data_IF_924610738325
#
_entry.id   IF_924610738325
#
_cell.length_a   1.000
_cell.length_b   1.000
_cell.length_c   1.000
_cell.angle_alpha   90.00
_cell.angle_beta   90.00
_cell.angle_gamma   90.00
#
_symmetry.space_group_name_H-M   'P 1'
#
loop_
_entity.id
_entity.type
_entity.pdbx_description
1 polymer ?
2 non-polymer ?
3 non-polymer ?
4 water ?
#
# COMPACT_ATOMS: atom_id res chain seq x y z
N UNK A 2 -10.30 -2.98 -33.96
CA UNK A 2 -10.36 -2.97 -32.50
C UNK A 2 -9.40 -1.95 -31.89
N UNK A 3 -8.14 -2.33 -31.79
CA UNK A 3 -7.13 -1.51 -31.09
C UNK A 3 -6.63 -0.33 -31.94
N UNK A 4 -6.69 -0.47 -33.26
CA UNK A 4 -6.13 0.54 -34.17
C UNK A 4 -6.74 1.94 -33.99
N UNK A 5 -7.89 2.01 -33.31
CA UNK A 5 -8.54 3.29 -33.07
C UNK A 5 -7.84 4.08 -31.95
N UNK A 6 -7.32 3.37 -30.97
CA UNK A 6 -6.53 3.98 -29.91
C UNK A 6 -5.07 4.12 -30.32
N UNK A 7 -4.57 3.14 -31.06
CA UNK A 7 -3.22 3.23 -31.60
C UNK A 7 -3.12 4.50 -32.43
N UNK A 8 -4.19 4.82 -33.15
CA UNK A 8 -4.28 6.06 -33.91
C UNK A 8 -4.36 7.28 -33.00
N UNK A 9 -5.32 7.26 -32.07
CA UNK A 9 -5.53 8.37 -31.16
C UNK A 9 -4.32 8.65 -30.26
N UNK A 10 -3.66 7.59 -29.79
CA UNK A 10 -2.50 7.78 -28.93
C UNK A 10 -1.33 8.36 -29.74
N UNK A 11 -1.23 7.96 -31.01
CA UNK A 11 -0.15 8.41 -31.89
C UNK A 11 -0.33 9.80 -32.51
N UNK A 12 -1.58 10.28 -32.59
CA UNK A 12 -1.84 11.60 -33.16
C UNK A 12 -2.13 12.61 -32.06
N UNK A 13 -2.18 12.12 -30.82
CA UNK A 13 -2.43 12.96 -29.66
C UNK A 13 -1.71 12.36 -28.44
N UNK A 14 -1.01 13.21 -27.70
CA UNK A 14 -0.16 12.77 -26.61
C UNK A 14 0.72 11.53 -26.89
N UNK A 15 1.79 11.73 -27.64
CA UNK A 15 2.95 10.84 -27.59
C UNK A 15 3.82 11.48 -26.55
N UNK A 16 3.38 12.66 -26.13
CA UNK A 16 3.96 13.38 -25.02
C UNK A 16 3.81 12.52 -23.77
N UNK A 17 2.79 11.67 -23.78
CA UNK A 17 2.57 10.71 -22.70
C UNK A 17 3.19 9.35 -23.01
N UNK A 18 3.47 9.09 -24.29
CA UNK A 18 4.24 7.92 -24.67
C UNK A 18 5.71 8.17 -24.37
N UNK A 19 6.08 9.45 -24.29
CA UNK A 19 7.43 9.86 -23.96
C UNK A 19 7.71 9.66 -22.46
N UNK A 20 6.79 10.12 -21.62
CA UNK A 20 6.90 9.89 -20.18
C UNK A 20 6.91 8.39 -19.92
N UNK A 21 6.32 7.65 -20.85
CA UNK A 21 6.17 6.20 -20.73
C UNK A 21 7.48 5.43 -20.94
N UNK A 22 8.26 5.84 -21.93
CA UNK A 22 9.54 5.18 -22.19
C UNK A 22 10.49 5.44 -21.03
N UNK A 23 10.43 6.66 -20.50
CA UNK A 23 11.33 7.11 -19.44
C UNK A 23 11.13 6.37 -18.12
N UNK A 24 10.06 5.58 -18.04
CA UNK A 24 9.67 5.01 -16.76
C UNK A 24 9.54 3.48 -16.77
N UNK A 25 9.26 2.91 -17.94
CA UNK A 25 9.21 1.47 -18.10
C UNK A 25 10.46 0.97 -18.82
N UNK A 26 11.31 1.91 -19.21
CA UNK A 26 12.58 1.60 -19.86
C UNK A 26 13.75 2.31 -19.20
N UNK A 27 13.47 3.42 -18.53
CA UNK A 27 14.50 4.21 -17.88
C UNK A 27 15.18 5.22 -18.80
N UNK A 28 14.78 5.22 -20.06
CA UNK A 28 15.44 6.02 -21.10
C UNK A 28 15.37 7.54 -20.85
N UNK A 29 16.48 8.09 -20.36
CA UNK A 29 16.57 9.49 -19.96
C UNK A 29 16.53 10.50 -21.12
N UNK A 30 16.61 10.01 -22.36
CA UNK A 30 16.45 10.89 -23.51
C UNK A 30 16.22 10.17 -24.83
N UNK A 31 15.04 10.38 -25.43
CA UNK A 31 14.85 10.13 -26.85
C UNK A 31 13.92 11.16 -27.46
N UNK A 32 13.44 10.89 -28.67
CA UNK A 32 12.78 11.91 -29.47
C UNK A 32 11.93 11.32 -30.57
N UNK A 34 8.73 9.03 -30.42
CA UNK A 34 8.09 7.76 -30.08
C UNK A 34 6.79 7.55 -30.85
N UNK A 35 6.33 6.29 -30.94
CA UNK A 35 4.98 5.98 -31.39
C UNK A 35 4.55 4.58 -30.97
N UNK A 36 3.26 4.28 -31.15
CA UNK A 36 2.66 3.04 -30.67
C UNK A 36 2.49 2.09 -31.84
N UNK A 37 2.96 0.85 -31.71
CA UNK A 37 2.87 -0.10 -32.82
C UNK A 37 1.93 -1.29 -32.61
N UNK A 38 1.56 -1.56 -31.36
CA UNK A 38 0.62 -2.64 -31.09
C UNK A 38 0.19 -2.65 -29.63
N UNK A 39 -1.03 -3.14 -29.39
CA UNK A 39 -1.52 -3.35 -28.04
C UNK A 39 -2.26 -4.66 -27.96
N UNK A 40 -2.30 -5.25 -26.78
CA UNK A 40 -3.16 -6.40 -26.51
C UNK A 40 -3.66 -6.30 -25.08
N UNK A 41 -4.18 -7.41 -24.55
CA UNK A 41 -4.80 -7.35 -23.22
C UNK A 41 -3.81 -7.46 -22.07
N UNK A 42 -2.53 -7.64 -22.38
CA UNK A 42 -1.50 -7.67 -21.33
C UNK A 42 -0.58 -6.47 -21.35
N UNK A 43 -0.70 -5.61 -22.36
CA UNK A 43 0.10 -4.41 -22.41
C UNK A 43 0.38 -3.86 -23.79
N UNK A 44 1.37 -2.98 -23.87
CA UNK A 44 1.68 -2.28 -25.10
C UNK A 44 3.00 -2.72 -25.71
N UNK A 45 3.14 -2.47 -27.00
CA UNK A 45 4.41 -2.59 -27.68
C UNK A 45 4.66 -1.27 -28.40
N UNK A 46 5.76 -0.60 -28.06
CA UNK A 46 6.07 0.68 -28.69
C UNK A 46 7.53 0.80 -29.10
N UNK A 47 7.90 1.98 -29.61
CA UNK A 47 9.18 2.14 -30.29
C UNK A 47 9.76 3.56 -30.17
N UNK A 48 11.02 3.65 -29.76
CA UNK A 48 11.67 4.94 -29.52
C UNK A 48 12.85 5.17 -30.47
N UNK A 52 14.45 -0.41 -31.56
CA UNK A 52 14.09 0.35 -30.37
C UNK A 52 12.77 -0.14 -29.77
N UNK A 53 12.73 -1.42 -29.41
CA UNK A 53 11.51 -2.02 -28.88
C UNK A 53 11.36 -1.93 -27.37
N UNK A 54 10.26 -1.36 -26.92
CA UNK A 54 9.92 -1.34 -25.50
C UNK A 54 8.57 -2.02 -25.28
N UNK A 55 8.58 -3.10 -24.51
CA UNK A 55 7.37 -3.83 -24.16
C UNK A 55 6.88 -3.38 -22.79
N UNK A 56 5.70 -2.77 -22.76
CA UNK A 56 5.16 -2.19 -21.52
C UNK A 56 3.94 -2.96 -21.03
N UNK A 57 4.07 -3.60 -19.88
CA UNK A 57 3.01 -4.45 -19.34
C UNK A 57 1.95 -3.70 -18.55
N UNK A 58 0.79 -4.33 -18.41
CA UNK A 58 -0.31 -3.80 -17.60
C UNK A 58 -0.30 -4.42 -16.21
N UNK A 59 -0.57 -3.60 -15.18
CA UNK A 59 -0.65 -4.07 -13.79
C UNK A 59 -1.61 -5.25 -13.65
N UNK A 60 -2.75 -5.13 -14.31
CA UNK A 60 -3.70 -6.24 -14.40
C UNK A 60 -4.19 -6.40 -15.83
N UNK A 61 -4.39 -7.65 -16.26
CA UNK A 61 -4.86 -7.94 -17.61
C UNK A 61 -6.24 -7.33 -17.86
N UNK A 62 -6.37 -6.64 -18.99
CA UNK A 62 -7.61 -5.95 -19.32
C UNK A 62 -8.53 -6.82 -20.15
N UNK A 63 -9.66 -6.25 -20.56
CA UNK A 63 -10.55 -6.87 -21.53
C UNK A 63 -11.20 -5.77 -22.38
N UNK A 64 -11.98 -6.16 -23.39
CA UNK A 64 -12.58 -5.20 -24.31
C UNK A 64 -13.18 -3.97 -23.64
N UNK A 65 -13.73 -4.13 -22.44
CA UNK A 65 -14.44 -3.06 -21.76
C UNK A 65 -13.53 -2.20 -20.88
N UNK A 66 -12.45 -2.78 -20.39
CA UNK A 66 -11.55 -2.10 -19.46
C UNK A 66 -10.33 -1.50 -20.13
N UNK A 67 -9.89 -2.12 -21.23
CA UNK A 67 -8.63 -1.76 -21.88
C UNK A 67 -8.42 -0.25 -22.11
N UNK A 68 -9.49 0.46 -22.45
CA UNK A 68 -9.38 1.90 -22.66
C UNK A 68 -8.87 2.59 -21.40
N UNK A 69 -9.43 2.21 -20.25
CA UNK A 69 -9.08 2.85 -18.97
C UNK A 69 -7.74 2.41 -18.38
N UNK A 70 -7.34 1.15 -18.61
CA UNK A 70 -6.09 0.67 -18.07
C UNK A 70 -4.94 1.45 -18.67
N UNK A 71 -5.11 1.84 -19.92
CA UNK A 71 -4.07 2.55 -20.66
C UNK A 71 -3.92 4.00 -20.20
N UNK A 72 -5.03 4.65 -19.85
CA UNK A 72 -4.98 6.01 -19.35
C UNK A 72 -4.38 6.03 -17.95
N UNK A 73 -4.71 5.00 -17.16
CA UNK A 73 -4.14 4.82 -15.84
C UNK A 73 -2.64 4.55 -15.94
N UNK A 74 -2.26 3.74 -16.92
CA UNK A 74 -0.85 3.43 -17.16
C UNK A 74 -0.08 4.71 -17.52
N UNK A 75 -0.77 5.67 -18.11
CA UNK A 75 -0.16 6.92 -18.56
C UNK A 75 -0.10 7.99 -17.47
N UNK A 76 -1.20 8.17 -16.74
CA UNK A 76 -1.26 9.15 -15.66
C UNK A 76 -0.26 8.88 -14.54
N UNK A 77 0.05 7.61 -14.30
CA UNK A 77 1.04 7.24 -13.29
C UNK A 77 2.45 7.54 -13.75
N UNK A 78 2.68 7.45 -15.05
CA UNK A 78 3.98 7.77 -15.65
C UNK A 78 4.21 9.27 -15.69
N UNK A 79 3.13 10.03 -15.57
CA UNK A 79 3.22 11.49 -15.55
C UNK A 79 4.05 11.92 -14.34
N UNK A 80 5.02 12.79 -14.60
CA UNK A 80 6.03 13.14 -13.60
C UNK A 80 5.53 14.03 -12.47
N UNK A 81 4.22 14.15 -12.31
CA UNK A 81 3.67 15.02 -11.27
C UNK A 81 2.66 14.33 -10.38
N UNK A 82 3.02 14.15 -9.11
CA UNK A 82 2.09 13.65 -8.12
C UNK A 82 0.81 14.47 -8.17
N UNK A 83 -0.34 13.78 -8.13
CA UNK A 83 -1.61 14.48 -8.05
C UNK A 83 -1.89 14.95 -6.63
N UNK A 84 -3.02 15.64 -6.47
CA UNK A 84 -3.48 16.09 -5.16
C UNK A 84 -3.20 15.04 -4.09
N UNK A 85 -3.04 15.49 -2.85
CA UNK A 85 -3.02 14.56 -1.74
C UNK A 85 -4.42 13.99 -1.54
N UNK A 86 -5.01 13.55 -2.66
CA UNK A 86 -6.16 12.67 -2.65
C UNK A 86 -5.58 11.30 -2.44
N UNK A 87 -4.27 11.30 -2.23
CA UNK A 87 -3.52 10.13 -1.81
C UNK A 87 -3.55 10.04 -0.28
N UNK A 88 -3.62 11.19 0.39
CA UNK A 88 -3.86 11.19 1.83
C UNK A 88 -5.21 10.55 2.10
N UNK A 89 -6.20 10.95 1.30
CA UNK A 89 -7.55 10.41 1.39
C UNK A 89 -7.60 8.92 1.01
N UNK A 90 -6.75 8.51 0.08
CA UNK A 90 -6.71 7.12 -0.37
C UNK A 90 -5.99 6.25 0.66
N UNK A 91 -4.91 6.78 1.22
CA UNK A 91 -4.18 6.11 2.29
C UNK A 91 -5.09 5.76 3.47
N UNK A 92 -5.92 6.70 3.90
CA UNK A 92 -6.77 6.47 5.05
C UNK A 92 -7.98 5.60 4.75
N UNK A 93 -8.59 5.77 3.57
CA UNK A 93 -9.61 4.83 3.12
C UNK A 93 -9.05 3.40 3.19
N UNK A 94 -7.79 3.26 2.81
CA UNK A 94 -7.12 1.96 2.82
C UNK A 94 -7.00 1.39 4.24
N UNK A 95 -6.49 2.18 5.17
CA UNK A 95 -6.31 1.73 6.54
C UNK A 95 -7.63 1.29 7.17
N UNK A 96 -8.70 2.02 6.85
CA UNK A 96 -10.02 1.80 7.47
C UNK A 96 -10.78 0.59 6.92
N UNK A 97 -10.31 0.03 5.81
CA UNK A 97 -10.95 -1.17 5.25
C UNK A 97 -10.58 -2.41 6.06
N UNK A 98 -9.50 -2.32 6.85
CA UNK A 98 -9.03 -3.44 7.67
C UNK A 98 -9.42 -3.30 9.14
N UNK A 99 -9.50 -4.43 9.83
CA UNK A 99 -9.51 -4.45 11.29
C UNK A 99 -8.47 -5.45 11.83
N UNK A 100 -7.42 -5.66 11.03
CA UNK A 100 -6.27 -6.47 11.43
C UNK A 100 -5.03 -5.95 10.70
N UNK A 101 -3.85 -6.18 11.29
CA UNK A 101 -2.61 -5.63 10.75
C UNK A 101 -1.43 -6.58 10.99
N UNK A 102 -0.41 -6.52 10.13
CA UNK A 102 0.79 -7.33 10.32
C UNK A 102 1.76 -6.58 11.22
N UNK A 103 2.54 -7.33 11.99
CA UNK A 103 3.45 -6.72 12.95
C UNK A 103 4.86 -7.24 12.80
N UNK A 104 5.82 -6.35 13.00
CA UNK A 104 7.21 -6.73 13.14
C UNK A 104 7.66 -6.34 14.54
N UNK A 105 7.92 -7.35 15.37
CA UNK A 105 8.34 -7.11 16.76
C UNK A 105 9.69 -7.76 17.06
N UNK A 106 10.23 -7.47 18.23
CA UNK A 106 11.55 -7.96 18.65
C UNK A 106 11.52 -8.42 20.10
N UNK A 107 12.03 -9.62 20.37
CA UNK A 107 11.99 -10.15 21.73
C UNK A 107 13.16 -9.71 22.64
N UNK A 108 13.27 -10.37 23.80
CA UNK A 108 14.27 -10.03 24.81
C UNK A 108 15.72 -10.25 24.37
N UNK A 109 15.94 -11.19 23.45
CA UNK A 109 17.28 -11.43 22.94
C UNK A 109 17.46 -11.07 21.47
N UNK A 110 16.79 -10.00 21.04
CA UNK A 110 16.97 -9.47 19.71
C UNK A 110 16.63 -10.36 18.52
N UNK A 111 15.68 -11.29 18.68
CA UNK A 111 15.17 -12.03 17.52
C UNK A 111 13.92 -11.33 17.00
N UNK A 112 13.82 -11.19 15.68
CA UNK A 112 12.66 -10.51 15.09
C UNK A 112 11.49 -11.47 14.84
N UNK A 113 10.27 -10.97 15.05
CA UNK A 113 9.08 -11.80 14.92
C UNK A 113 8.06 -11.16 13.98
N UNK A 114 7.53 -11.97 13.07
CA UNK A 114 6.47 -11.53 12.16
C UNK A 114 5.16 -12.18 12.61
N UNK A 115 4.20 -11.35 12.99
CA UNK A 115 2.90 -11.82 13.45
C UNK A 115 1.79 -10.89 12.96
N UNK A 116 0.57 -11.10 13.43
CA UNK A 116 -0.52 -10.18 13.10
C UNK A 116 -1.43 -9.96 14.31
N UNK A 117 -2.16 -8.85 14.30
CA UNK A 117 -3.06 -8.53 15.40
C UNK A 117 -4.29 -7.76 14.96
N UNK A 118 -5.43 -8.00 15.62
CA UNK A 118 -6.64 -7.22 15.37
C UNK A 118 -6.36 -5.74 15.62
N UNK A 119 -6.98 -4.86 14.85
CA UNK A 119 -6.65 -3.44 14.89
C UNK A 119 -7.88 -2.56 14.75
N UNK A 120 -7.87 -1.41 15.43
CA UNK A 120 -8.97 -0.46 15.31
C UNK A 120 -8.48 0.99 15.46
N UNK A 121 -8.96 1.85 14.57
CA UNK A 121 -8.72 3.29 14.70
C UNK A 121 -9.96 3.98 15.28
N UNK A 122 -9.76 4.82 16.30
CA UNK A 122 -10.87 5.48 16.98
C UNK A 122 -10.63 6.96 17.25
N UNK A 123 -11.58 7.62 17.92
CA UNK A 123 -11.43 9.01 18.33
C UNK A 123 -10.20 9.12 19.21
N UNK A 124 -10.01 8.10 20.05
CA UNK A 124 -8.99 8.10 21.07
C UNK A 124 -7.64 7.54 20.60
N UNK A 125 -7.59 7.12 19.33
CA UNK A 125 -6.35 6.65 18.74
C UNK A 125 -6.43 5.23 18.19
N UNK A 126 -5.26 4.70 17.83
CA UNK A 126 -5.18 3.40 17.17
C UNK A 126 -4.76 2.30 18.13
N UNK A 127 -5.48 1.19 18.13
CA UNK A 127 -5.21 0.12 19.08
C UNK A 127 -5.10 -1.25 18.43
N UNK A 128 -4.41 -2.16 19.12
CA UNK A 128 -4.46 -3.58 18.79
C UNK A 128 -4.86 -4.36 20.04
N UNK A 129 -5.31 -5.60 19.85
CA UNK A 129 -5.77 -6.41 20.96
C UNK A 129 -5.02 -7.74 20.94
N UNK A 130 -4.17 -7.96 21.95
CA UNK A 130 -3.30 -9.12 21.97
C UNK A 130 -3.22 -9.83 23.33
N UNK A 131 -2.93 -11.13 23.29
CA UNK A 131 -2.84 -11.96 24.49
C UNK A 131 -1.40 -12.24 24.89
N UNK A 132 -1.18 -12.45 26.19
CA UNK A 132 0.13 -12.76 26.72
C UNK A 132 0.60 -14.18 26.34
N UNK A 133 -0.30 -14.95 25.73
CA UNK A 133 0.04 -16.29 25.25
C UNK A 133 0.86 -16.21 23.97
N UNK A 134 0.84 -15.04 23.33
CA UNK A 134 1.51 -14.86 22.05
C UNK A 134 2.90 -14.27 22.21
N UNK A 135 3.80 -14.68 21.33
CA UNK A 135 5.19 -14.23 21.35
C UNK A 135 5.31 -12.71 21.28
N UNK A 136 4.54 -12.08 20.40
CA UNK A 136 4.65 -10.63 20.19
C UNK A 136 4.27 -9.80 21.42
N UNK A 137 3.66 -10.44 22.43
CA UNK A 137 3.25 -9.72 23.63
C UNK A 137 4.44 -9.21 24.42
N UNK A 138 5.33 -10.10 24.83
CA UNK A 138 6.50 -9.72 25.62
C UNK A 138 7.49 -8.92 24.77
N UNK A 139 7.46 -9.15 23.47
CA UNK A 139 8.29 -8.39 22.53
C UNK A 139 7.93 -6.92 22.57
N UNK A 140 6.69 -6.63 22.95
CA UNK A 140 6.18 -5.27 22.99
C UNK A 140 6.24 -4.70 24.41
N UNK A 141 6.15 -5.57 25.40
CA UNK A 141 6.31 -5.15 26.79
C UNK A 141 7.76 -4.69 26.97
N UNK A 142 8.68 -5.43 26.35
CA UNK A 142 10.11 -5.22 26.46
C UNK A 142 10.67 -4.19 25.47
N UNK A 143 10.29 -4.30 24.20
CA UNK A 143 10.76 -3.37 23.17
C UNK A 143 9.63 -2.52 22.58
N UNK A 144 9.01 -1.67 23.41
CA UNK A 144 7.75 -0.99 23.09
C UNK A 144 7.85 0.11 22.02
N UNK A 145 9.07 0.44 21.59
CA UNK A 145 9.23 1.36 20.46
C UNK A 145 10.19 0.87 19.40
N UNK A 146 10.26 -0.46 19.25
CA UNK A 146 10.86 -1.04 18.07
C UNK A 146 9.82 -1.94 17.42
N UNK A 147 8.85 -1.31 16.78
CA UNK A 147 7.76 -2.02 16.13
C UNK A 147 7.45 -1.34 14.80
N UNK A 148 7.14 -2.14 13.78
CA UNK A 148 6.59 -1.61 12.56
C UNK A 148 5.36 -2.44 12.20
N UNK A 149 4.33 -1.78 11.71
CA UNK A 149 3.09 -2.46 11.36
C UNK A 149 2.82 -2.28 9.87
N UNK A 150 2.15 -3.26 9.27
CA UNK A 150 1.86 -3.18 7.86
C UNK A 150 0.41 -3.53 7.57
N UNK A 151 -0.28 -2.63 6.88
CA UNK A 151 -1.58 -2.93 6.29
C UNK A 151 -1.34 -3.44 4.89
N UNK A 152 -1.54 -4.74 4.68
CA UNK A 152 -1.23 -5.36 3.40
C UNK A 152 -2.48 -5.82 2.66
N UNK A 153 -2.64 -5.36 1.43
CA UNK A 153 -3.81 -5.72 0.63
C UNK A 153 -3.91 -7.23 0.48
N UNK A 154 -5.14 -7.75 0.49
CA UNK A 154 -5.37 -9.17 0.26
C UNK A 154 -4.87 -9.60 -1.12
N UNK A 155 -4.18 -10.74 -1.16
CA UNK A 155 -3.63 -11.26 -2.41
C UNK A 155 -4.70 -11.49 -3.49
N UNK A 156 -5.88 -11.95 -3.07
CA UNK A 156 -6.98 -12.21 -4.01
C UNK A 156 -7.66 -10.94 -4.53
N UNK A 157 -7.28 -9.80 -3.98
CA UNK A 157 -7.81 -8.51 -4.43
C UNK A 157 -6.77 -7.70 -5.22
N UNK A 158 -5.50 -8.01 -5.00
CA UNK A 158 -4.38 -7.28 -5.62
C UNK A 158 -4.28 -7.52 -7.12
N UNK A 159 -3.73 -6.54 -7.84
CA UNK A 159 -3.49 -6.66 -9.28
C UNK A 159 -2.63 -7.89 -9.59
N UNK A 160 -1.58 -8.08 -8.80
CA UNK A 160 -0.72 -9.25 -8.90
C UNK A 160 0.05 -9.41 -7.60
N UNK A 161 0.63 -10.59 -7.39
CA UNK A 161 1.36 -10.88 -6.15
C UNK A 161 2.59 -9.98 -5.99
N UNK A 162 3.02 -9.34 -7.08
CA UNK A 162 4.16 -8.45 -7.03
C UNK A 162 3.74 -7.00 -6.84
N UNK A 163 2.45 -6.76 -6.68
CA UNK A 163 1.94 -5.41 -6.44
C UNK A 163 0.73 -5.43 -5.49
N UNK A 164 0.93 -5.94 -4.28
CA UNK A 164 -0.09 -5.82 -3.24
C UNK A 164 0.05 -4.45 -2.57
N UNK A 165 -0.99 -3.62 -2.63
CA UNK A 165 -0.92 -2.31 -1.96
C UNK A 165 -0.62 -2.50 -0.48
N UNK A 166 0.14 -1.57 0.09
CA UNK A 166 0.61 -1.72 1.46
C UNK A 166 0.87 -0.38 2.13
N UNK A 167 0.65 -0.32 3.44
CA UNK A 167 0.85 0.89 4.24
C UNK A 167 1.64 0.49 5.49
N UNK A 168 2.79 1.12 5.70
CA UNK A 168 3.68 0.73 6.80
C UNK A 168 4.03 1.90 7.73
N UNK A 169 3.81 1.71 9.03
CA UNK A 169 4.19 2.72 10.02
C UNK A 169 5.09 2.13 11.09
N UNK A 170 6.15 2.86 11.45
CA UNK A 170 6.84 2.61 12.72
C UNK A 170 5.95 3.14 13.82
N UNK A 171 5.88 2.44 14.94
CA UNK A 171 4.93 2.85 15.97
C UNK A 171 5.51 2.84 17.38
N UNK A 172 4.83 3.57 18.26
CA UNK A 172 5.13 3.52 19.68
C UNK A 172 3.92 2.94 20.42
N UNK A 173 4.14 1.92 21.22
CA UNK A 173 3.04 1.19 21.85
C UNK A 173 2.91 1.48 23.34
N UNK A 174 1.67 1.67 23.79
CA UNK A 174 1.37 1.88 25.20
C UNK A 174 0.22 0.98 25.63
N UNK A 175 0.38 0.33 26.78
CA UNK A 175 -0.65 -0.57 27.30
C UNK A 175 -1.76 0.20 27.99
N UNK A 176 -3.01 -0.01 27.57
CA UNK A 176 -4.15 0.51 28.30
C UNK A 176 -4.59 -0.53 29.32
N UNK A 177 -5.31 -0.09 30.36
CA UNK A 177 -6.00 -1.00 31.27
C UNK A 177 -7.51 -0.74 31.17
N UNK A 178 -8.30 -1.66 31.69
CA UNK A 178 -9.73 -1.77 31.40
C UNK A 178 -10.62 -0.84 32.18
N UNK A 179 -11.86 -0.73 31.70
CA UNK A 179 -12.85 0.07 32.40
C UNK A 179 -13.63 1.07 31.56
N UNK A 180 -13.28 2.35 31.70
CA UNK A 180 -13.98 3.41 30.98
C UNK A 180 -13.73 3.39 29.47
N UNK A 181 -12.46 3.54 29.09
CA UNK A 181 -12.08 3.65 27.70
C UNK A 181 -12.12 2.29 27.00
N UNK A 182 -11.68 1.25 27.69
CA UNK A 182 -11.64 -0.10 27.14
C UNK A 182 -12.98 -0.39 26.46
N UNK A 183 -14.06 -0.14 27.19
CA UNK A 183 -15.41 -0.36 26.69
C UNK A 183 -15.76 0.58 25.52
N UNK A 184 -15.24 1.80 25.56
CA UNK A 184 -15.42 2.76 24.46
C UNK A 184 -14.73 2.27 23.18
N UNK A 185 -13.44 1.98 23.28
CA UNK A 185 -12.66 1.47 22.15
C UNK A 185 -13.24 0.16 21.63
N UNK A 186 -13.37 -0.81 22.52
CA UNK A 186 -13.79 -2.15 22.12
C UNK A 186 -15.21 -2.20 21.54
N UNK A 187 -16.07 -1.27 21.94
CA UNK A 187 -17.41 -1.20 21.38
C UNK A 187 -17.39 -0.61 19.98
N UNK A 188 -16.40 0.26 19.72
CA UNK A 188 -16.16 0.77 18.38
C UNK A 188 -15.53 -0.32 17.50
N UNK A 189 -14.64 -1.11 18.09
CA UNK A 189 -14.08 -2.27 17.40
C UNK A 189 -15.21 -3.22 16.97
N UNK A 190 -16.09 -3.54 17.92
CA UNK A 190 -17.28 -4.34 17.63
C UNK A 190 -18.16 -3.68 16.56
N UNK A 191 -18.20 -2.35 16.55
CA UNK A 191 -18.97 -1.62 15.55
C UNK A 191 -18.41 -1.84 14.15
N UNK A 192 -17.12 -1.57 13.99
CA UNK A 192 -16.45 -1.71 12.69
C UNK A 192 -16.46 -3.14 12.17
N UNK A 193 -16.22 -4.10 13.07
CA UNK A 193 -16.11 -5.50 12.65
C UNK A 193 -17.47 -6.17 12.51
N UNK A 194 -18.47 -5.58 13.13
CA UNK A 194 -19.80 -6.19 13.15
C UNK A 194 -20.06 -7.14 14.29
N UNK A 195 -19.08 -7.30 15.18
CA UNK A 195 -19.33 -8.02 16.42
C UNK A 195 -19.01 -9.51 16.56
N UNK A 196 -19.28 -10.30 15.53
CA UNK A 196 -19.28 -11.77 15.68
C UNK A 196 -17.92 -12.48 15.55
N UNK A 197 -17.93 -13.81 15.71
CA UNK A 197 -16.76 -14.63 15.49
C UNK A 197 -15.93 -15.03 16.70
N UNK A 198 -16.43 -14.68 17.90
CA UNK A 198 -15.68 -14.93 19.12
C UNK A 198 -15.03 -13.65 19.60
N UNK A 199 -15.32 -12.55 18.92
CA UNK A 199 -14.84 -11.22 19.31
C UNK A 199 -15.36 -10.85 20.69
N UNK A 200 -16.64 -11.14 20.95
CA UNK A 200 -17.25 -10.90 22.26
C UNK A 200 -16.60 -11.73 23.35
N UNK A 201 -16.19 -12.95 23.00
CA UNK A 201 -15.61 -13.89 23.95
C UNK A 201 -14.24 -13.46 24.46
N UNK A 202 -13.39 -12.98 23.54
CA UNK A 202 -12.03 -12.58 23.91
C UNK A 202 -12.01 -11.22 24.59
N UNK A 203 -13.13 -10.50 24.52
CA UNK A 203 -13.27 -9.25 25.26
C UNK A 203 -13.17 -9.54 26.73
N UNK A 204 -13.75 -10.67 27.14
CA UNK A 204 -13.82 -11.08 28.54
C UNK A 204 -12.69 -12.03 28.90
N UNK A 205 -11.58 -11.95 28.17
CA UNK A 205 -10.37 -12.68 28.55
C UNK A 205 -9.31 -11.73 29.08
N UNK A 206 -8.93 -11.93 30.33
CA UNK A 206 -8.06 -10.99 31.03
C UNK A 206 -6.59 -11.09 30.64
N UNK A 207 -6.25 -12.11 29.85
CA UNK A 207 -4.88 -12.23 29.36
C UNK A 207 -4.72 -11.45 28.06
N UNK A 208 -5.83 -10.86 27.59
CA UNK A 208 -5.83 -9.98 26.44
C UNK A 208 -5.75 -8.52 26.87
N UNK A 209 -4.98 -7.73 26.13
CA UNK A 209 -4.79 -6.32 26.44
C UNK A 209 -4.93 -5.46 25.20
N UNK A 210 -5.39 -4.23 25.40
CA UNK A 210 -5.44 -3.23 24.35
C UNK A 210 -4.15 -2.42 24.35
N UNK A 211 -3.57 -2.22 23.18
CA UNK A 211 -2.32 -1.48 23.08
C UNK A 211 -2.48 -0.31 22.11
N UNK A 212 -2.30 0.90 22.62
CA UNK A 212 -2.37 2.09 21.78
C UNK A 212 -1.10 2.17 20.94
N UNK A 213 -1.25 2.33 19.63
CA UNK A 213 -0.10 2.50 18.74
C UNK A 213 0.01 3.97 18.31
N UNK A 214 1.24 4.48 18.32
CA UNK A 214 1.52 5.86 17.93
C UNK A 214 2.29 5.91 16.62
N UNK A 215 1.61 6.33 15.56
CA UNK A 215 2.20 6.32 14.22
C UNK A 215 3.34 7.33 14.07
N UNK A 216 4.47 6.85 13.58
CA UNK A 216 5.60 7.70 13.23
C UNK A 216 5.72 7.79 11.72
N UNK A 217 6.92 7.55 11.21
CA UNK A 217 7.17 7.58 9.77
C UNK A 217 6.36 6.53 9.03
N UNK A 218 5.70 6.95 7.95
CA UNK A 218 4.90 6.05 7.15
C UNK A 218 5.45 5.84 5.75
N UNK A 219 4.89 4.85 5.05
CA UNK A 219 5.27 4.51 3.68
C UNK A 219 4.08 3.84 3.01
N UNK A 220 3.65 4.39 1.88
CA UNK A 220 2.50 3.87 1.17
C UNK A 220 2.89 3.55 -0.28
N UNK A 221 2.52 2.35 -0.74
CA UNK A 221 2.76 1.94 -2.12
C UNK A 221 1.43 1.52 -2.76
N UNK A 222 1.04 2.20 -3.85
CA UNK A 222 -0.24 1.94 -4.49
C UNK A 222 -0.10 1.44 -5.92
N UNK A 223 1.13 1.31 -6.39
CA UNK A 223 1.41 0.86 -7.74
C UNK A 223 2.85 1.11 -8.18
N UNK A 224 3.19 0.64 -9.36
CA UNK A 224 4.54 0.83 -9.91
C UNK A 224 4.87 2.31 -10.07
N UNK A 225 5.99 2.73 -9.49
CA UNK A 225 6.39 4.12 -9.52
C UNK A 225 5.57 4.98 -8.58
N UNK A 226 4.79 4.34 -7.71
CA UNK A 226 3.90 5.06 -6.82
C UNK A 226 4.13 4.76 -5.34
N UNK A 227 5.30 5.12 -4.84
CA UNK A 227 5.62 4.99 -3.41
C UNK A 227 5.69 6.36 -2.74
N UNK A 228 5.03 6.49 -1.60
CA UNK A 228 4.98 7.78 -0.90
C UNK A 228 5.35 7.67 0.58
N UNK A 229 5.95 8.73 1.12
CA UNK A 229 6.35 8.77 2.52
C UNK A 229 5.38 9.61 3.35
N UNK A 230 5.33 9.35 4.66
CA UNK A 230 4.49 10.13 5.58
C UNK A 230 5.25 10.49 6.86
N UNK A 231 5.01 11.70 7.36
CA UNK A 231 5.66 12.19 8.58
C UNK A 231 4.70 13.00 9.41
N UNK A 232 4.44 14.21 8.95
CA UNK A 232 3.66 15.20 9.68
C UNK A 232 2.85 16.04 8.69
N UNK A 233 1.93 15.37 7.99
CA UNK A 233 1.27 15.93 6.82
C UNK A 233 2.24 15.80 5.67
N UNK A 234 3.42 15.30 6.02
CA UNK A 234 4.53 15.17 5.08
C UNK A 234 4.39 13.97 4.14
N UNK A 235 3.23 13.84 3.49
CA UNK A 235 3.14 12.96 2.33
C UNK A 235 4.27 13.39 1.40
N UNK A 236 4.73 12.50 0.52
CA UNK A 236 5.89 12.80 -0.32
C UNK A 236 6.17 11.68 -1.33
N UNK A 237 6.26 12.02 -2.62
CA UNK A 237 6.66 11.05 -3.64
C UNK A 237 8.16 10.83 -3.51
N UNK A 238 8.65 9.66 -3.94
CA UNK A 238 10.00 9.26 -3.50
C UNK A 238 11.18 10.15 -3.91
N UNK A 239 11.66 10.16 -5.16
CA UNK A 239 11.20 9.33 -6.26
C UNK A 239 11.57 10.04 -7.54
N UNK A 240 11.42 11.36 -7.48
CA UNK A 240 11.71 12.28 -8.56
C UNK A 240 13.20 12.31 -8.94
N UNK A 241 14.08 11.87 -8.04
CA UNK A 241 15.50 11.80 -8.42
C UNK A 241 15.75 10.62 -9.35
N UNK A 242 14.70 10.21 -10.07
CA UNK A 242 14.84 9.21 -11.11
C UNK A 242 14.30 7.84 -10.77
N UNK A 243 13.97 7.09 -11.83
CA UNK A 243 13.69 5.66 -11.74
C UNK A 243 14.88 4.93 -11.12
N UNK A 244 14.68 4.33 -9.93
CA UNK A 244 15.78 3.73 -9.19
C UNK A 244 16.15 2.32 -9.65
N UNK A 245 15.39 1.76 -10.58
CA UNK A 245 15.61 0.39 -11.03
C UNK A 245 16.65 0.32 -12.15
N UNK A 246 17.17 -0.89 -12.37
CA UNK A 246 18.21 -1.10 -13.37
C UNK A 246 17.84 -2.13 -14.43
N UNK A 247 17.56 -1.65 -15.64
CA UNK A 247 17.25 -2.53 -16.77
C UNK A 247 18.52 -2.86 -17.51
N UNK A 248 18.48 -3.89 -18.33
CA UNK A 248 19.63 -4.22 -19.14
C UNK A 248 19.59 -3.39 -20.41
N UNK A 249 18.42 -3.26 -21.01
CA UNK A 249 18.36 -2.76 -22.36
C UNK A 249 19.39 -3.58 -23.09
N UNK A 250 19.27 -4.90 -23.00
CA UNK A 250 20.32 -5.78 -23.49
C UNK A 250 19.94 -7.26 -23.55
N UNK A 251 19.62 -7.76 -24.74
CA UNK A 251 19.52 -9.20 -24.97
C UNK A 251 20.53 -9.65 -26.03
#
# INVERSE_FOLDING_TARGET
MNFESIISHMNDHHKSNLVDLCKKFGGIEQVQDVFLKSVDFNGLDLVYNDKENLRVEFPKKADENTIKDTIISLCMSAKSEQNFSGVEKELNEFMLSFNSVALATLNANGEVVCSYAPFVSTQWGNYIYISEVSEHFNNIKVNPNNIEIMFLEDESKAASVILRKRLRYRVNASFLERGERFDQIYDEFEKQTGGEGGIKTIRKMLDFHLVKLEFKKGRFVKGFGQAYDIENGNVTHVGASGNPHKFLHKH
#
